data_IF_769735503925
#
_entry.id   IF_769735503925
#
_cell.length_a   1.000
_cell.length_b   1.000
_cell.length_c   1.000
_cell.angle_alpha   90.00
_cell.angle_beta   90.00
_cell.angle_gamma   90.00
#
_symmetry.space_group_name_H-M   'P 1'
#
loop_
_entity.id
_entity.type
_entity.pdbx_description
1 polymer ?
#
# COMPACT_ATOMS: atom_id res chain seq x y z
N UNK A 1 13.41 -7.75 17.86
CA UNK A 1 14.41 -7.22 17.29
C UNK A 1 14.76 -7.89 15.85
N UNK A 2 13.44 -7.11 14.89
CA UNK A 2 13.81 -7.51 13.83
C UNK A 2 14.78 -7.49 12.70
N UNK A 3 15.87 -8.09 12.49
CA UNK A 3 17.01 -6.92 11.54
C UNK A 3 16.29 -6.12 10.24
N UNK A 4 15.80 -6.19 9.55
CA UNK A 4 14.90 -6.01 8.59
C UNK A 4 14.14 -4.69 8.94
N UNK A 5 13.52 -4.60 10.21
CA UNK A 5 12.84 -3.19 11.10
C UNK A 5 13.86 -2.64 11.42
N UNK A 6 14.86 -2.39 11.78
CA UNK A 6 15.57 -1.99 11.70
C UNK A 6 16.63 -1.24 10.53
N UNK A 7 17.03 -2.13 9.37
CA UNK A 7 16.88 -1.26 8.58
C UNK A 7 16.21 -0.71 7.98
N UNK A 8 14.81 -0.81 8.02
CA UNK A 8 14.32 0.09 7.25
C UNK A 8 13.52 1.20 8.34
N UNK A 9 14.02 1.25 9.36
CA UNK A 9 14.13 2.51 10.41
C UNK A 9 15.15 3.47 10.09
N UNK A 10 16.39 2.89 10.08
CA UNK A 10 17.53 3.49 9.38
C UNK A 10 17.25 4.10 8.23
N UNK A 11 17.02 3.52 7.30
CA UNK A 11 16.74 3.86 5.66
C UNK A 11 15.47 5.12 5.63
N UNK A 12 14.46 5.41 7.02
CA UNK A 12 13.33 6.28 7.08
C UNK A 12 14.16 7.57 7.25
N UNK A 13 15.09 7.07 8.68
CA UNK A 13 15.72 8.45 9.21
C UNK A 13 16.44 8.99 8.38
N UNK A 14 17.08 8.43 7.68
CA UNK A 14 18.24 8.87 6.35
C UNK A 14 17.65 9.55 5.37
N UNK A 15 16.08 9.89 5.59
CA UNK A 15 15.31 10.44 4.76
C UNK A 15 15.14 9.68 3.41
N UNK A 16 15.02 8.36 3.36
CA UNK A 16 14.58 7.59 2.25
C UNK A 16 13.19 7.07 2.66
N UNK A 17 11.90 7.58 1.56
CA UNK A 17 10.41 7.16 1.73
C UNK A 17 10.81 5.55 1.87
N UNK A 18 10.06 4.50 2.41
CA UNK A 18 10.07 3.43 2.70
C UNK A 18 8.30 2.83 2.41
N UNK A 19 8.37 2.13 1.34
CA UNK A 19 6.83 1.47 1.17
C UNK A 19 7.04 -0.13 1.23
N UNK A 20 6.07 -0.56 2.00
CA UNK A 20 6.05 -2.05 2.34
C UNK A 20 4.50 -2.70 1.67
N UNK A 21 4.86 -3.77 1.51
CA UNK A 21 3.65 -4.63 1.61
C UNK A 21 2.81 -4.87 2.71
N UNK A 22 1.76 -5.23 3.45
CA UNK A 22 1.19 -5.49 4.46
C UNK A 22 1.45 -7.01 4.42
N UNK A 23 1.12 -8.05 3.69
CA UNK A 23 0.96 -8.81 3.85
C UNK A 23 0.18 -9.85 2.88
N UNK A 24 -0.45 -11.16 2.62
CA UNK A 24 -1.15 -11.75 1.88
C UNK A 24 -1.71 -12.84 3.24
N UNK A 25 -1.76 -13.13 4.19
CA UNK A 25 -2.64 -13.27 5.14
C UNK A 25 -3.95 -13.16 5.62
N UNK A 26 -4.57 -12.10 5.26
CA UNK A 26 -5.47 -11.86 5.67
C UNK A 26 -6.82 -12.59 5.44
N UNK A 27 -7.77 -12.48 5.37
CA UNK A 27 -8.28 -11.27 6.17
C UNK A 27 -8.25 -10.92 7.68
N UNK A 28 -7.63 -11.99 8.43
CA UNK A 28 -7.77 -11.98 9.77
C UNK A 28 -6.54 -10.87 10.34
N UNK A 29 -7.74 -10.80 11.41
CA UNK A 29 -7.02 -9.30 12.25
C UNK A 29 -5.60 -9.97 12.65
N UNK A 30 -4.28 -8.59 13.01
CA UNK A 30 -2.84 -9.00 13.70
C UNK A 30 -2.12 -10.28 12.50
N UNK A 31 -2.28 -9.87 11.24
CA UNK A 31 -1.52 -10.80 10.08
C UNK A 31 -0.74 -9.65 9.47
N UNK A 32 -0.28 -8.64 10.00
CA UNK A 32 0.83 -7.15 9.30
C UNK A 32 2.07 -7.90 9.20
N UNK A 33 3.06 -8.08 8.09
CA UNK A 33 4.11 -9.22 8.48
C UNK A 33 5.32 -8.02 8.34
N UNK A 34 5.90 -8.61 9.02
CA UNK A 34 7.41 -7.43 8.63
C UNK A 34 7.82 -7.79 7.18
N UNK A 35 8.65 -6.30 6.95
CA UNK A 35 8.88 -4.79 7.89
C UNK A 35 7.55 -4.11 7.91
N UNK A 36 5.93 -4.38 7.86
CA UNK A 36 5.06 -3.54 7.40
C UNK A 36 4.88 -3.26 8.75
N UNK A 37 4.78 -4.17 10.10
CA UNK A 37 4.91 -4.30 11.15
C UNK A 37 5.11 -2.83 11.66
N UNK A 38 6.18 -2.34 11.43
CA UNK A 38 6.90 -0.59 11.46
C UNK A 38 6.24 0.36 11.83
N UNK A 39 5.90 0.88 12.75
CA UNK A 39 4.69 2.39 12.76
C UNK A 39 5.25 3.34 11.56
N UNK A 40 6.52 3.75 11.31
CA UNK A 40 6.89 4.74 10.38
C UNK A 40 6.71 4.63 9.28
N UNK A 41 7.03 4.05 8.59
CA UNK A 41 6.97 3.36 6.90
C UNK A 41 5.58 3.07 6.69
N UNK A 42 5.52 3.20 5.33
CA UNK A 42 4.20 3.13 4.77
C UNK A 42 4.39 1.88 4.19
N UNK A 43 2.86 1.47 4.87
CA UNK A 43 2.50 -0.11 4.72
C UNK A 43 0.81 -0.23 4.01
N UNK A 44 1.27 -0.53 2.47
CA UNK A 44 -0.02 -0.97 1.46
C UNK A 44 -0.09 -2.14 1.67
N UNK A 45 -1.84 -1.89 2.32
CA UNK A 45 -2.70 -3.59 1.57
C UNK A 45 -3.48 -3.22 0.32
N UNK A 46 -4.11 -4.20 0.33
CA UNK A 46 -4.54 -4.57 -1.54
C UNK A 46 -5.85 -4.17 -1.60
N UNK A 47 -6.50 -3.36 -2.96
CA UNK A 47 -7.55 -3.70 -2.89
C UNK A 47 -7.75 -4.44 -4.63
N UNK A 48 -8.92 -4.68 -4.82
CA UNK A 48 -9.47 -5.23 -6.14
C UNK A 48 -10.30 -4.60 -6.81
N UNK A 49 -10.69 -4.57 -8.08
CA UNK A 49 -12.00 -4.05 -8.81
C UNK A 49 -13.30 -5.27 -9.39
N UNK A 50 -12.51 -6.12 -9.12
CA UNK A 50 -13.17 -7.40 -8.72
C UNK A 50 -13.48 -7.86 -10.73
N UNK A 51 -12.00 -7.23 -11.41
CA UNK A 51 -12.68 -7.24 -13.16
C UNK A 51 -13.25 -6.24 -13.92
N UNK A 52 -13.88 -5.50 -13.10
CA UNK A 52 -14.74 -4.18 -13.25
C UNK A 52 -14.00 -2.87 -13.18
N UNK A 53 -13.16 -2.79 -14.07
CA UNK A 53 -12.00 -1.64 -13.83
C UNK A 53 -12.67 0.18 -14.15
N UNK A 54 -14.25 -0.34 -14.55
CA UNK A 54 -15.21 1.55 -14.46
C UNK A 54 -16.22 1.20 -13.50
N UNK A 55 -16.35 -0.18 -12.73
CA UNK A 55 -17.46 0.27 -11.74
C UNK A 55 -17.08 0.18 -10.33
N UNK A 56 -17.16 1.96 -9.43
CA UNK A 56 -16.30 1.53 -8.51
C UNK A 56 -16.80 1.35 -7.54
N UNK A 57 -18.27 0.58 -7.21
CA UNK A 57 -19.02 0.63 -6.46
C UNK A 57 -18.60 -1.13 -5.90
N UNK A 58 -18.22 -1.95 -6.89
CA UNK A 58 -17.87 -3.08 -6.18
C UNK A 58 -16.56 -3.74 -6.22
N UNK A 59 -15.56 -2.06 -5.72
CA UNK A 59 -14.05 -2.38 -5.55
C UNK A 59 -14.50 -2.33 -3.91
N UNK A 60 -13.07 -3.97 -3.74
CA UNK A 60 -13.60 -4.08 -1.69
C UNK A 60 -11.86 -4.15 -1.73
N UNK A 61 -11.48 -4.46 -0.37
CA UNK A 61 -10.17 -4.76 0.02
C UNK A 61 -9.96 -6.76 -0.26
N UNK A 62 -8.65 -6.88 -1.01
CA UNK A 62 -8.29 -7.72 -1.33
C UNK A 62 -8.61 -9.09 0.01
N UNK A 63 -9.66 -10.20 -0.28
CA UNK A 63 -9.58 -10.95 0.96
C UNK A 63 -7.91 -11.42 1.57
N UNK A 64 -7.39 -11.40 0.76
CA UNK A 64 -5.92 -11.75 1.01
C UNK A 64 -5.12 -10.70 1.79
N UNK A 65 -5.64 -9.52 1.95
CA UNK A 65 -4.83 -8.54 2.22
C UNK A 65 -4.98 -9.03 3.50
N UNK A 66 -3.96 -8.44 4.34
CA UNK A 66 -3.43 -8.48 5.98
C UNK A 66 -3.88 -7.53 6.30
N UNK A 67 -4.69 -7.32 7.44
CA UNK A 67 -4.96 -6.64 8.39
C UNK A 67 -4.54 -6.38 9.93
N UNK A 68 -4.66 -5.08 10.09
CA UNK A 68 -3.87 -4.91 11.63
C UNK A 68 -5.10 -5.21 13.15
N UNK A 69 -4.72 -4.86 14.44
CA UNK A 69 -3.38 -4.00 14.53
C UNK A 69 -2.04 -4.87 14.08
N UNK A 70 -1.19 -4.59 14.68
CA UNK A 70 0.43 -5.10 14.80
C UNK A 70 0.12 -5.80 16.17
N UNK A 71 1.31 -6.20 16.58
CA UNK A 71 1.40 -7.44 17.53
C UNK A 71 1.37 -5.66 18.70
N UNK A 72 2.28 -4.94 18.28
CA UNK A 72 2.77 -3.70 19.31
C UNK A 72 1.43 -2.92 19.51
N UNK A 73 0.84 -3.07 18.88
CA UNK A 73 -1.28 -2.18 18.76
C UNK A 73 -1.29 -1.18 17.84
N UNK A 74 -0.39 -1.17 16.76
CA UNK A 74 -0.06 -0.11 15.59
C UNK A 74 -1.38 -0.17 14.51
N UNK A 75 -2.03 0.82 13.71
CA UNK A 75 -2.63 0.83 13.18
C UNK A 75 -2.30 0.30 11.84
N UNK A 76 -1.99 -0.46 11.16
CA UNK A 76 -1.85 -1.17 9.53
C UNK A 76 -2.70 -1.84 8.61
N UNK A 77 -2.72 -1.57 7.64
CA UNK A 77 -2.31 -0.64 6.90
C UNK A 77 -2.48 0.48 7.21
N UNK A 78 -1.63 1.68 6.61
CA UNK A 78 -1.71 2.88 6.69
C UNK A 78 -2.91 3.65 5.49
N UNK A 79 -2.57 2.55 4.14
CA UNK A 79 -3.25 3.09 3.24
C UNK A 79 -3.47 1.53 2.15
N UNK A 80 -4.49 1.40 1.32
CA UNK A 80 -5.01 0.24 0.12
C UNK A 80 -4.35 1.31 -1.00
N UNK A 81 -4.30 0.22 -1.85
CA UNK A 81 -4.22 0.89 -3.45
C UNK A 81 -4.42 -0.78 -4.61
N UNK A 82 -4.58 -0.74 -5.71
CA UNK A 82 -4.60 -1.65 -6.68
C UNK A 82 -3.59 -2.57 -6.40
N UNK A 83 -4.13 -3.80 -6.01
CA UNK A 83 -3.26 -4.81 -5.86
C UNK A 83 -4.05 -6.23 -6.15
N UNK A 84 -5.22 -6.40 -6.59
CA UNK A 84 -5.60 -7.63 -7.67
C UNK A 84 -5.50 -7.34 -9.10
N UNK A 85 -5.25 -8.42 -9.71
CA UNK A 85 -5.46 -8.51 -10.83
C UNK A 85 -4.34 -7.46 -11.97
N UNK A 86 -2.99 -7.22 -10.85
CA UNK A 86 -2.43 -6.17 -11.78
C UNK A 86 -1.58 -6.78 -12.84
N UNK A 87 -1.39 -6.22 -14.07
CA UNK A 87 -0.46 -6.68 -15.07
C UNK A 87 0.59 -5.45 -15.10
N UNK A 88 2.07 -6.37 -14.73
CA UNK A 88 3.16 -6.19 -14.63
C UNK A 88 4.35 -6.39 -15.66
N UNK A 89 5.06 -5.56 -15.96
CA UNK A 89 6.10 -5.76 -17.13
C UNK A 89 6.69 -7.41 -16.81
N UNK A 90 7.18 -8.44 -17.42
CA UNK A 90 7.59 -9.82 -17.43
C UNK A 90 8.47 -10.12 -18.24
N UNK A 91 9.56 -10.67 -17.82
CA UNK A 91 10.26 -11.48 -19.12
C UNK A 91 9.71 -12.76 -19.39
N UNK A 92 9.75 -13.21 -20.47
CA UNK A 92 8.94 -14.51 -21.62
C UNK A 92 10.06 -15.29 -20.77
N UNK A 93 11.42 -15.56 -19.99
CA UNK A 93 11.79 -16.06 -20.08
C UNK A 93 12.17 -16.46 -17.94
N UNK A 94 11.31 -15.53 -17.44
CA UNK A 94 11.18 -15.66 -16.17
C UNK A 94 11.18 -17.47 -15.77
N UNK A 95 11.21 -18.07 -14.84
CA UNK A 95 10.94 -18.95 -14.22
C UNK A 95 9.19 -18.82 -13.74
N UNK A 96 8.69 -17.83 -13.05
CA UNK A 96 7.23 -17.65 -12.93
C UNK A 96 6.34 -17.83 -14.17
N UNK A 97 6.79 -17.40 -15.58
CA UNK A 97 6.35 -17.56 -16.56
C UNK A 97 6.46 -19.23 -17.26
N UNK A 98 7.28 -19.86 -16.77
CA UNK A 98 7.81 -20.84 -16.92
C UNK A 98 6.36 -22.01 -16.64
N UNK A 99 6.34 -21.46 -15.13
CA UNK A 99 5.45 -22.52 -14.67
C UNK A 99 4.24 -21.80 -13.91
N UNK A 100 3.72 -20.94 -14.59
CA UNK A 100 2.60 -20.21 -14.49
C UNK A 100 2.55 -19.71 -15.88
N UNK A 101 1.95 -20.07 -16.92
CA UNK A 101 1.88 -19.59 -18.18
C UNK A 101 0.57 -19.10 -18.89
N UNK A 102 -0.46 -19.18 -17.92
CA UNK A 102 -1.43 -18.82 -17.71
C UNK A 102 -2.16 -17.64 -17.37
N UNK A 103 -1.03 -17.18 -16.66
CA UNK A 103 -1.02 -15.58 -16.33
C UNK A 103 -0.26 -14.58 -17.11
N UNK A 104 0.65 -15.18 -18.16
CA UNK A 104 1.47 -14.41 -19.28
C UNK A 104 0.29 -14.08 -20.53
N UNK A 105 0.49 -12.79 -20.89
CA UNK A 105 -0.16 -12.38 -22.36
C UNK A 105 0.30 -12.86 -23.38
N UNK A 106 1.40 -13.72 -23.42
CA UNK A 106 2.30 -13.95 -24.71
C UNK A 106 2.94 -13.02 -25.00
N UNK A 107 3.33 -11.68 -24.54
CA UNK A 107 3.37 -10.64 -25.18
C UNK A 107 4.74 -10.10 -23.61
N UNK A 108 4.68 -9.05 -23.40
CA UNK A 108 5.48 -8.78 -22.03
C UNK A 108 4.49 -8.15 -21.02
N UNK A 109 3.55 -8.71 -20.75
CA UNK A 109 2.85 -8.80 -19.23
C UNK A 109 2.53 -9.81 -18.52
N UNK A 110 2.89 -9.90 -17.51
CA UNK A 110 2.26 -10.96 -16.37
C UNK A 110 1.13 -10.60 -15.56
N UNK A 111 0.00 -11.13 -15.43
CA UNK A 111 -0.76 -10.80 -14.21
C UNK A 111 -0.56 -11.24 -12.23
N UNK A 112 -0.26 -10.46 -11.89
CA UNK A 112 -0.57 -10.94 -10.28
C UNK A 112 -1.47 -10.09 -9.55
N UNK A 113 -1.28 -11.08 -8.79
CA UNK A 113 -1.79 -10.14 -7.06
C UNK A 113 -1.36 -10.38 -6.04
N UNK A 114 -1.63 -9.40 -5.05
CA UNK A 114 -0.66 -9.31 -3.90
C UNK A 114 -0.36 -7.57 -3.23
N UNK A 115 -0.19 -7.69 -1.97
CA UNK A 115 -0.09 -6.19 -1.25
C UNK A 115 1.52 -5.72 -2.17
N UNK A 116 2.01 -7.19 -2.42
CA UNK A 116 3.24 -6.46 -3.17
C UNK A 116 3.29 -5.12 -4.67
N UNK A 117 1.88 -5.99 -5.30
CA UNK A 117 1.31 -4.91 -6.38
C UNK A 117 1.08 -3.87 -5.95
N UNK A 118 0.18 -3.93 -4.65
CA UNK A 118 -0.12 -2.32 -4.13
C UNK A 118 1.12 -1.17 -3.77
N UNK A 119 2.32 -2.15 -3.30
CA UNK A 119 3.32 -1.21 -2.81
C UNK A 119 3.95 -0.73 -4.14
N UNK A 120 4.08 -1.68 -4.48
CA UNK A 120 4.96 -1.00 -6.08
C UNK A 120 3.81 0.11 -6.89
N UNK A 121 2.32 0.11 -6.99
CA UNK A 121 2.19 1.12 -6.92
C UNK A 121 2.05 2.61 -6.79
N UNK A 122 1.91 2.05 -4.96
CA UNK A 122 2.00 3.61 -4.11
C UNK A 122 3.53 4.05 -4.20
N UNK A 123 4.52 3.00 -4.04
CA UNK A 123 6.43 3.73 -4.46
C UNK A 123 6.19 4.35 -5.55
N UNK A 124 5.31 4.29 -6.94
CA UNK A 124 5.23 4.73 -8.28
C UNK A 124 4.38 6.27 -8.22
N UNK A 125 3.26 6.46 -7.27
CA UNK A 125 3.06 7.74 -6.15
C UNK A 125 4.13 8.09 -5.61
N UNK A 126 4.98 8.28 -4.95
CA UNK A 126 5.96 8.37 -3.99
C UNK A 126 6.44 8.99 -5.05
N UNK A 127 7.01 8.37 -5.90
CA UNK A 127 8.10 9.02 -7.36
C UNK A 127 7.16 10.11 -7.90
N UNK A 128 6.16 10.00 -8.14
CA UNK A 128 5.26 11.24 -8.49
C UNK A 128 4.90 12.55 -8.00
N UNK A 129 5.10 12.23 -6.24
CA UNK A 129 5.16 13.58 -4.95
C UNK A 129 6.55 13.77 -5.31
N UNK A 130 7.23 13.37 -5.33
CA UNK A 130 9.17 13.58 -4.89
C UNK A 130 9.46 14.24 -6.48
N UNK A 131 8.83 13.82 -7.51
CA UNK A 131 9.08 14.53 -8.71
C UNK A 131 8.78 16.16 -9.17
N UNK A 132 7.11 16.12 -8.01
CA UNK A 132 6.94 17.72 -7.68
C UNK A 132 7.61 18.18 -6.68
N UNK A 133 7.73 17.95 -5.67
CA UNK A 133 8.53 18.71 -4.43
C UNK A 133 9.36 17.60 -4.00
N UNK A 134 10.74 17.68 -4.51
CA UNK A 134 11.85 16.87 -3.99
C UNK A 134 12.29 17.33 -2.67
N UNK A 135 11.54 18.08 -2.23
CA UNK A 135 12.50 18.78 -1.08
C UNK A 135 11.41 18.00 0.52
N UNK A 136 10.98 16.99 0.03
CA UNK A 136 9.88 16.85 1.16
C UNK A 136 10.76 15.75 2.23
N UNK A 137 10.32 15.47 2.96
CA UNK A 137 10.44 14.63 3.76
C UNK A 137 9.87 13.31 4.24
N UNK A 138 10.23 11.79 4.19
CA UNK A 138 9.23 10.85 4.22
C UNK A 138 8.14 10.44 5.28
N UNK A 139 7.98 11.57 6.30
CA UNK A 139 6.76 11.89 6.86
C UNK A 139 5.63 12.53 6.10
N UNK A 140 5.96 13.73 5.32
CA UNK A 140 5.31 14.47 4.78
C UNK A 140 4.82 13.93 3.76
N UNK A 141 5.41 13.18 2.98
CA UNK A 141 5.02 12.60 1.67
C UNK A 141 3.96 11.23 2.33
N UNK A 142 4.38 10.91 3.40
CA UNK A 142 3.23 9.98 3.85
C UNK A 142 2.26 10.59 4.57
N UNK A 143 2.04 11.78 4.99
CA UNK A 143 1.10 12.48 5.29
C UNK A 143 0.02 12.73 4.09
N UNK A 144 0.60 13.57 2.84
CA UNK A 144 -0.08 13.46 2.14
C UNK A 144 -0.43 12.51 1.17
N UNK A 145 0.05 11.33 1.26
CA UNK A 145 -0.82 10.34 0.49
C UNK A 145 -2.10 9.45 1.58
N UNK A 146 -2.08 9.96 2.90
CA UNK A 146 -2.65 9.41 3.93
C UNK A 146 -4.14 10.23 3.72
N UNK A 147 -3.67 11.93 3.69
CA UNK A 147 -4.80 13.07 3.85
C UNK A 147 -5.58 12.77 2.44
N UNK A 148 -4.96 12.19 1.67
CA UNK A 148 -5.85 12.38 0.09
C UNK A 148 -6.21 10.89 -0.40
N UNK A 149 -5.95 10.31 0.63
CA UNK A 149 -6.69 8.96 0.25
C UNK A 149 -8.50 8.63 0.57
N UNK A 150 -9.34 7.96 -0.28
CA UNK A 150 -10.39 7.81 -0.32
C UNK A 150 -10.85 6.60 0.67
N UNK A 151 -11.61 6.87 1.44
CA UNK A 151 -11.77 5.90 2.50
C UNK A 151 -13.22 5.14 2.32
N UNK A 152 -13.05 3.79 1.83
CA UNK A 152 -14.64 3.44 1.29
C UNK A 152 -15.79 3.37 2.52
N UNK A 153 -16.49 3.82 2.30
CA UNK A 153 -18.03 4.35 3.19
C UNK A 153 -18.93 3.36 2.59
N UNK A 154 -20.13 3.04 3.12
CA UNK A 154 -21.72 2.74 2.70
C UNK A 154 -22.05 3.86 2.58
N UNK A 155 -23.27 3.34 1.69
CA UNK A 155 -24.23 4.15 1.37
C UNK A 155 -24.67 5.39 2.57
N UNK A 156 -25.02 4.51 3.88
CA UNK A 156 -25.44 5.00 5.05
C UNK A 156 -24.20 6.04 6.06
N UNK A 157 -22.75 6.32 5.09
CA UNK A 157 -21.70 7.23 5.53
C UNK A 157 -20.87 6.15 6.43
N UNK A 158 -21.08 5.17 6.93
CA UNK A 158 -20.52 3.96 7.74
C UNK A 158 -19.13 3.51 7.43
N UNK A 159 -18.61 3.15 7.90
CA UNK A 159 -17.17 2.58 7.30
C UNK A 159 -17.56 1.48 6.79
N UNK A 160 -17.28 1.34 5.83
CA UNK A 160 -17.21 -0.26 4.64
C UNK A 160 -16.34 -1.34 5.29
N UNK A 161 -15.03 -0.29 5.59
CA UNK A 161 -14.01 -1.52 6.07
C UNK A 161 -13.17 -0.79 7.47
N UNK A 162 -12.99 -1.78 8.85
CA UNK A 162 -12.08 -0.81 9.35
C UNK A 162 -10.90 -0.15 9.07
N UNK A 163 -10.40 0.59 10.06
CA UNK A 163 -9.06 1.34 10.10
C UNK A 163 -8.09 0.19 9.76
N UNK A 164 -8.24 -0.95 10.63
CA UNK A 164 -7.28 -1.98 10.37
C UNK A 164 -7.03 -2.76 9.26
N UNK A 165 -7.78 -2.58 8.23
CA UNK A 165 -8.41 -3.00 7.18
C UNK A 165 -7.64 -2.19 5.63
N UNK A 166 -8.13 -0.50 5.85
CA UNK A 166 -8.31 -0.09 4.49
C UNK A 166 -7.36 1.15 4.99
N UNK A 167 -7.01 1.30 6.25
CA UNK A 167 -6.14 2.66 6.97
C UNK A 167 -6.41 3.77 6.71
N UNK A 168 -6.24 4.62 5.96
CA UNK A 168 -6.63 5.90 6.04
C UNK A 168 -7.70 6.04 4.41
N UNK A 169 -7.70 4.62 3.57
CA UNK A 169 -8.25 4.23 2.53
C UNK A 169 -7.40 4.23 1.35
N UNK A 170 -8.60 4.13 -0.30
CA UNK A 170 -7.38 4.04 -1.55
C UNK A 170 -6.74 5.39 -1.78
N UNK A 171 -5.50 4.91 -2.07
CA UNK A 171 -4.40 6.14 -3.12
C UNK A 171 -5.07 6.54 -3.87
N UNK A 172 -4.91 8.16 -3.81
CA UNK A 172 -5.14 8.61 -4.61
C UNK A 172 -3.65 9.43 -5.32
N UNK A 173 -3.22 8.99 -6.46
CA UNK A 173 -1.82 9.79 -7.23
C UNK A 173 -2.22 11.10 -7.24
N UNK A 174 -3.72 12.03 -8.23
CA UNK A 174 -4.12 13.26 -8.18
C UNK A 174 -3.81 14.13 -7.05
N UNK A 175 -4.76 13.23 -6.14
CA UNK A 175 -4.90 14.49 -4.49
C UNK A 175 -3.75 14.40 -4.11
N UNK A 176 -2.86 13.28 -4.22
CA UNK A 176 -1.56 13.31 -3.27
C UNK A 176 -0.30 14.06 -3.34
N UNK A 177 -0.39 14.42 -5.34
CA UNK A 177 0.35 15.51 -5.72
C UNK A 177 -0.08 16.75 -5.05
N UNK A 178 -1.30 16.83 -5.42
CA UNK A 178 -1.89 18.34 -5.38
C UNK A 178 -2.13 18.64 -3.36
N UNK A 179 -1.62 17.52 -2.40
CA UNK A 179 -2.36 17.37 -1.27
C UNK A 179 -0.63 18.72 -0.77
N UNK A 180 -0.91 19.80 0.06
CA UNK A 180 -0.31 20.44 0.95
C UNK A 180 -0.36 20.22 2.69
N UNK A 181 -1.02 18.81 3.18
CA UNK A 181 -0.70 18.13 4.41
C UNK A 181 -0.25 17.78 4.76
N UNK A 182 0.59 18.61 5.63
CA UNK A 182 2.03 18.32 6.62
C UNK A 182 1.69 18.08 8.14
N UNK A 183 2.81 17.74 8.60
CA UNK A 183 2.31 17.08 9.72
C UNK A 183 1.62 16.28 10.54
N UNK A 184 1.25 15.20 9.67
CA UNK A 184 -0.17 14.07 10.40
C UNK A 184 -0.03 13.29 10.56
N UNK A 185 1.31 12.64 9.80
CA UNK A 185 2.43 11.30 10.15
C UNK A 185 3.19 11.26 10.52
N UNK A 186 3.16 9.94 11.38
CA UNK A 186 4.11 10.09 12.74
C UNK A 186 4.09 10.47 13.92
N UNK A 187 3.21 11.45 14.35
CA UNK A 187 3.26 12.36 15.28
C UNK A 187 2.81 11.46 16.69
N UNK A 188 3.80 11.98 17.66
CA UNK A 188 4.14 11.20 18.85
C UNK A 188 4.72 9.74 19.00
N UNK A 189 5.11 9.57 17.58
CA UNK A 189 6.25 8.32 17.86
C UNK A 189 7.60 8.98 18.04
N UNK A 190 8.66 8.49 19.08
CA UNK A 190 9.67 9.03 19.57
C UNK A 190 10.88 8.01 18.32
N UNK A 191 11.32 8.62 17.76
CA UNK A 191 12.55 7.82 16.65
C UNK A 191 13.99 7.94 17.48
#
# INVERSE_FOLDING_TARGET
DDPLNRAVMKAWQAGIVVVASAGNSGPDPMTIGVPGNVPYIITVGAMTDDYTPFAYNDDKVASFSASGPTPEGFVKPDLIAPGGHISGLMSFDSQIVSEHPEFHDGGRYFEMSGTSQAAAVVSGVVALILTDDPTLSPDQVKCRLMDSAYSADNEDETKRYSVFQQGAGLVSAYFAIESSADNCANKMLDI
#
